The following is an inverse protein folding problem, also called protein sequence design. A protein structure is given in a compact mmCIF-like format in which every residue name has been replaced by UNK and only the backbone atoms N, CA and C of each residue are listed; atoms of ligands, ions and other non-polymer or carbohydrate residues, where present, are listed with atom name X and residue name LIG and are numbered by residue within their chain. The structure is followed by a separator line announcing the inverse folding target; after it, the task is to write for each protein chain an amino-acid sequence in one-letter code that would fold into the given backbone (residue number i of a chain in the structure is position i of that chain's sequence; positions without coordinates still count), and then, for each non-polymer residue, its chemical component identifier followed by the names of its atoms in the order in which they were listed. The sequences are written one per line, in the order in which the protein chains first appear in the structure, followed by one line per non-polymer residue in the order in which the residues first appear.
data_IF_279966219921
#
_entry.id   IF_279966219921
#
_cell.length_a   1.000
_cell.length_b   1.000
_cell.length_c   1.000
_cell.angle_alpha   90.00
_cell.angle_beta   90.00
_cell.angle_gamma   90.00
#
_symmetry.space_group_name_H-M   'P 1'
#
loop_
_entity.id
_entity.type
_entity.pdbx_description
1 polymer ?
#
# COMPACT_ATOMS: atom_id res chain seq x y z
N UNK A 1 20.14 -7.82 -6.07
CA UNK A 1 21.32 -6.87 -6.65
C UNK A 1 20.82 -5.58 -5.73
N UNK A 2 19.60 -5.09 -6.51
CA UNK A 2 18.83 -4.10 -6.07
C UNK A 2 18.75 -4.09 -4.66
N UNK A 3 18.15 -5.19 -3.85
CA UNK A 3 17.24 -5.53 -2.19
C UNK A 3 18.51 -4.96 -1.50
N UNK A 4 19.49 -5.40 -1.43
CA UNK A 4 20.68 -4.60 -0.26
C UNK A 4 20.83 -3.60 0.03
N UNK A 5 20.92 -2.65 -1.56
CA UNK A 5 21.07 -1.32 -1.68
C UNK A 5 20.33 -0.28 -1.12
N UNK A 6 18.92 -0.99 -1.17
CA UNK A 6 17.39 -0.18 -0.53
C UNK A 6 17.80 -0.25 1.33
N UNK A 7 18.06 -1.74 1.50
CA UNK A 7 18.10 -1.84 2.99
C UNK A 7 19.44 -0.77 3.51
N UNK A 8 20.52 -1.27 3.09
CA UNK A 8 21.81 -0.50 3.49
C UNK A 8 21.27 0.78 3.83
N UNK A 9 20.95 1.65 2.65
CA UNK A 9 20.82 3.04 2.46
C UNK A 9 19.68 3.90 3.30
N UNK A 10 18.83 3.10 3.10
CA UNK A 10 17.62 3.32 4.41
C UNK A 10 17.72 3.13 5.48
N UNK A 11 18.87 2.02 5.76
CA UNK A 11 18.94 1.41 7.41
C UNK A 11 17.57 0.97 7.39
N UNK A 12 17.16 -0.08 6.35
CA UNK A 12 16.00 -1.07 7.37
C UNK A 12 16.44 -1.74 7.70
N UNK A 13 15.18 -2.07 9.16
CA UNK A 13 15.19 -3.39 9.88
C UNK A 13 14.15 -3.77 10.20
N UNK A 14 14.71 -4.81 10.86
CA UNK A 14 13.19 -5.14 11.76
C UNK A 14 13.14 -4.08 13.36
N UNK A 15 12.29 -4.09 13.62
CA UNK A 15 12.31 -3.64 15.51
C UNK A 15 12.57 -4.49 16.20
N UNK A 16 11.32 -5.81 16.03
CA UNK A 16 11.71 -7.53 16.63
C UNK A 16 12.64 -8.94 15.99
N UNK A 17 12.17 -9.61 16.25
CA UNK A 17 12.72 -10.38 15.43
C UNK A 17 12.55 -10.51 13.81
N UNK A 18 13.17 -11.34 12.91
CA UNK A 18 13.07 -11.61 11.51
C UNK A 18 14.00 -10.58 10.85
N UNK A 19 14.27 -10.42 9.45
CA UNK A 19 14.81 -9.74 8.13
C UNK A 19 13.88 -8.73 7.49
N UNK A 20 14.55 -7.84 7.17
CA UNK A 20 13.84 -7.13 6.49
C UNK A 20 13.98 -7.44 5.10
N UNK A 21 13.10 -7.53 3.76
CA UNK A 21 13.01 -8.21 2.86
C UNK A 21 12.60 -7.09 1.83
N UNK A 22 13.44 -7.05 0.30
CA UNK A 22 12.53 -6.85 -0.51
C UNK A 22 12.70 -7.60 -1.82
N UNK A 23 11.16 -7.83 -2.14
CA UNK A 23 11.25 -9.50 -3.00
C UNK A 23 10.74 -8.57 -4.33
N UNK A 24 11.81 -8.24 -4.96
CA UNK A 24 11.66 -7.26 -6.47
C UNK A 24 11.24 -8.56 -7.40
N UNK A 25 10.75 -8.45 -8.25
CA UNK A 25 10.42 -9.40 -9.67
C UNK A 25 9.44 -10.67 -8.71
N UNK A 26 8.68 -10.66 -7.54
CA UNK A 26 8.29 -11.60 -6.97
C UNK A 26 6.37 -11.55 -7.62
N UNK A 27 5.65 -12.64 -7.78
CA UNK A 27 4.64 -12.39 -7.74
C UNK A 27 3.75 -11.05 -6.93
N UNK A 28 4.07 -11.11 -5.98
CA UNK A 28 3.37 -10.01 -4.86
C UNK A 28 4.91 -9.20 -4.69
N UNK A 29 5.27 -8.18 -4.71
CA UNK A 29 6.07 -7.41 -4.61
C UNK A 29 6.54 -7.22 -3.10
N UNK A 30 6.48 -8.01 -1.94
CA UNK A 30 6.85 -7.66 -0.53
C UNK A 30 7.90 -6.83 -0.06
N UNK A 31 7.30 -6.17 0.39
CA UNK A 31 8.17 -4.83 1.23
C UNK A 31 8.34 -4.93 2.52
N UNK A 32 9.49 -5.44 3.49
CA UNK A 32 8.91 -4.84 5.40
C UNK A 32 9.50 -6.51 5.89
N UNK A 33 9.47 -6.45 6.95
CA UNK A 33 10.12 -7.18 7.84
C UNK A 33 9.18 -8.61 7.70
N UNK A 34 9.76 -9.76 7.58
CA UNK A 34 9.32 -11.04 8.22
C UNK A 34 9.68 -11.99 8.64
N UNK A 35 9.51 -13.18 9.92
CA UNK A 35 10.36 -14.34 10.42
C UNK A 35 10.64 -15.18 8.99
N UNK A 36 10.02 -15.74 8.39
CA UNK A 36 10.34 -16.38 7.20
C UNK A 36 10.52 -15.40 5.94
N UNK A 37 11.26 -16.56 5.14
CA UNK A 37 12.01 -15.16 3.95
C UNK A 37 10.41 -15.67 2.95
N UNK A 38 10.07 -14.42 2.26
CA UNK A 38 8.96 -14.35 1.79
C UNK A 38 9.33 -14.60 0.10
N UNK A 39 10.89 -13.93 -0.37
CA UNK A 39 11.04 -14.37 -1.33
C UNK A 39 11.41 -15.33 -1.78
N UNK A 40 11.47 -16.55 -1.16
CA UNK A 40 12.14 -17.47 -1.58
C UNK A 40 11.56 -19.02 -2.61
N UNK A 41 10.57 -18.56 -2.49
CA UNK A 41 9.44 -19.09 -3.73
C UNK A 41 8.93 -18.45 -4.91
N UNK A 42 9.08 -17.36 -5.01
CA UNK A 42 9.21 -16.18 -5.80
C UNK A 42 8.02 -15.47 -5.72
N UNK A 43 6.95 -16.06 -4.64
CA UNK A 43 5.64 -15.21 -4.56
C UNK A 43 5.74 -14.05 -3.98
N UNK A 44 6.58 -13.96 -2.71
CA UNK A 44 6.38 -12.56 -2.28
C UNK A 44 5.29 -12.40 -1.61
N UNK A 45 5.03 -13.41 -0.77
CA UNK A 45 4.14 -13.52 0.48
C UNK A 45 4.73 -13.34 2.08
N UNK A 46 4.47 -12.65 2.99
CA UNK A 46 4.88 -12.75 4.40
C UNK A 46 3.69 -13.55 4.74
N UNK A 47 3.02 -14.64 5.59
CA UNK A 47 2.54 -14.76 6.01
C UNK A 47 2.11 -13.93 7.37
N UNK A 48 0.68 -13.22 7.96
CA UNK A 48 0.25 -12.68 8.92
C UNK A 48 0.93 -13.09 10.30
N UNK A 49 1.26 -13.96 10.57
CA UNK A 49 2.02 -14.42 11.98
C UNK A 49 2.86 -14.35 11.87
N UNK A 50 3.71 -13.92 10.27
CA UNK A 50 5.73 -14.02 10.29
C UNK A 50 5.87 -12.36 10.17
N UNK A 51 4.73 -11.36 9.90
CA UNK A 51 4.62 -10.27 10.05
C UNK A 51 4.91 -9.58 10.83
N UNK A 52 6.33 -8.57 10.71
CA UNK A 52 6.53 -7.95 11.81
C UNK A 52 7.19 -6.40 11.55
N UNK A 53 6.82 -5.62 12.44
CA UNK A 53 7.16 -3.98 11.99
C UNK A 53 8.18 -3.77 11.58
N UNK A 54 8.58 -2.72 10.35
CA UNK A 54 9.73 -2.38 10.20
C UNK A 54 10.23 -0.90 10.79
N UNK A 55 11.53 -0.77 10.51
CA UNK A 55 11.79 0.50 10.98
C UNK A 55 13.56 1.46 10.00
N UNK A 56 13.87 2.23 10.03
CA UNK A 56 14.47 2.74 9.15
C UNK A 56 15.15 3.55 9.69
N UNK A 57 16.36 4.41 9.25
CA UNK A 57 17.26 5.18 9.65
C UNK A 57 16.43 6.83 9.27
N UNK A 58 16.02 7.63 10.48
CA UNK A 58 15.43 8.80 10.68
C UNK A 58 16.15 9.80 9.20
N UNK A 59 17.35 9.88 9.18
CA UNK A 59 17.74 11.03 8.33
C UNK A 59 17.62 10.94 7.14
N UNK A 60 17.36 9.52 6.77
CA UNK A 60 16.20 9.17 5.04
C UNK A 60 14.66 9.63 4.85
N UNK A 61 14.64 10.09 6.20
CA UNK A 61 12.91 10.15 6.41
C UNK A 61 12.46 10.86 4.80
N UNK A 62 13.52 12.36 4.61
CA UNK A 62 13.10 12.64 3.62
C UNK A 62 12.81 12.23 2.10
N UNK A 63 13.38 11.34 1.83
CA UNK A 63 14.10 10.99 1.38
C UNK A 63 13.36 9.34 0.85
N UNK A 64 12.44 9.39 1.96
CA UNK A 64 11.52 7.75 2.05
C UNK A 64 10.21 8.35 0.66
N UNK A 65 10.34 7.74 -0.31
CA UNK A 65 8.90 8.01 -0.95
C UNK A 65 8.23 6.52 -1.13
N UNK A 66 6.92 7.11 -0.88
CA UNK A 66 5.47 6.20 -0.44
C UNK A 66 5.59 4.82 -1.07
N UNK A 67 5.65 4.04 -0.67
CA UNK A 67 5.43 2.73 -1.34
C UNK A 67 4.09 2.10 -0.76
N UNK A 68 3.72 0.62 -1.79
CA UNK A 68 2.23 0.39 -1.30
C UNK A 68 1.84 -0.74 -0.41
N UNK A 69 0.47 -1.02 -0.07
CA UNK A 69 0.22 -2.07 0.38
C UNK A 69 -0.26 -3.19 0.18
N UNK A 70 0.02 -4.14 0.57
CA UNK A 70 -1.04 -5.07 -0.66
C UNK A 70 -2.40 -5.75 0.47
N UNK A 71 -3.13 -4.08 0.20
CA UNK A 71 -4.59 -4.07 0.38
C UNK A 71 -5.03 -3.34 -0.18
N UNK A 72 -6.36 -3.00 -0.26
CA UNK A 72 -7.61 -2.59 -1.37
C UNK A 72 -7.03 -0.91 -1.45
N UNK A 73 -6.39 -0.27 -0.35
CA UNK A 73 -6.30 1.31 0.12
C UNK A 73 -5.15 1.68 -0.44
N UNK A 74 -3.99 0.46 -0.87
CA UNK A 74 -2.57 0.76 -0.94
C UNK A 74 -2.00 1.59 -0.43
N UNK A 75 -1.31 2.47 -1.33
CA UNK A 75 -0.65 3.81 -0.36
C UNK A 75 -1.41 4.49 0.64
N UNK A 76 -2.57 4.87 0.85
CA UNK A 76 -3.49 5.78 1.75
C UNK A 76 -2.85 5.44 3.10
N UNK A 77 -2.74 4.30 3.48
CA UNK A 77 -2.15 3.30 4.55
C UNK A 77 -0.98 3.15 4.64
N UNK A 78 -0.03 3.50 4.04
CA UNK A 78 1.30 3.78 3.79
C UNK A 78 1.62 4.60 4.65
N UNK A 79 2.55 4.45 5.86
CA UNK A 79 2.95 5.82 7.06
C UNK A 79 4.35 4.89 7.38
N UNK A 80 5.20 6.22 7.27
CA UNK A 80 6.49 6.80 7.46
C UNK A 80 6.82 7.80 8.59
N UNK A 81 6.99 6.98 9.76
CA UNK A 81 6.34 8.12 10.95
C UNK A 81 8.23 8.32 11.79
N UNK A 82 8.99 9.31 11.30
CA UNK A 82 9.90 9.51 12.19
C UNK A 82 10.16 9.91 13.98
N UNK A 83 9.34 10.21 14.07
CA UNK A 83 8.65 10.93 15.41
C UNK A 83 8.77 9.48 17.03
N UNK A 84 8.94 8.19 16.15
CA UNK A 84 8.84 7.29 17.31
C UNK A 84 10.56 6.88 17.51
N UNK A 85 10.42 6.05 18.60
CA UNK A 85 12.03 5.27 18.90
C UNK A 85 11.77 4.07 18.87
N UNK A 86 11.91 2.81 18.49
CA UNK A 86 12.55 3.25 16.66
C UNK A 86 11.51 4.04 15.93
N UNK A 87 11.69 4.44 14.64
CA UNK A 87 11.14 4.91 13.63
C UNK A 87 10.14 3.84 13.43
N UNK A 88 8.58 4.13 12.48
CA UNK A 88 7.67 3.19 11.76
C UNK A 88 8.07 3.72 10.69
N UNK A 89 8.00 2.36 9.35
CA UNK A 89 7.66 2.05 8.13
C UNK A 89 7.08 1.01 7.77
N UNK A 90 6.00 1.46 6.86
CA UNK A 90 5.23 0.06 6.70
C UNK A 90 3.56 0.63 6.20
N UNK A 91 2.84 -0.38 6.89
CA UNK A 91 1.63 -0.01 5.95
C UNK A 91 0.70 -0.24 7.32
N UNK A 92 -0.22 -0.03 8.10
CA UNK A 92 -0.93 -0.16 9.10
C UNK A 92 -2.56 0.35 9.20
N UNK A 93 -3.41 0.00 9.51
CA UNK A 93 -4.50 0.27 9.51
C UNK A 93 -5.24 1.49 10.37
N UNK A 94 -4.32 2.10 11.77
CA UNK A 94 -4.37 3.16 12.05
C UNK A 94 -2.72 3.84 12.02
N UNK A 95 -3.05 5.04 11.92
CA UNK A 95 -2.15 5.94 11.79
C UNK A 95 -1.12 5.61 13.02
N UNK A 96 0.01 5.55 12.85
CA UNK A 96 1.14 4.54 13.68
C UNK A 96 1.70 5.44 14.65
N UNK A 97 1.85 7.04 14.09
CA UNK A 97 2.70 7.86 14.03
C UNK A 97 2.97 8.94 15.59
N UNK A 98 1.91 7.77 16.61
CA UNK A 98 1.97 8.25 17.75
C UNK A 98 2.32 7.62 18.91
N UNK A 99 1.91 6.00 18.35
CA UNK A 99 2.22 4.89 19.37
C UNK A 99 2.40 3.36 18.89
N UNK A 100 3.05 3.61 17.76
CA UNK A 100 3.53 2.54 16.72
C UNK A 100 2.37 1.73 16.49
N UNK A 101 2.93 0.65 15.05
CA UNK A 101 1.70 -0.12 14.86
C UNK A 101 1.67 -1.45 15.43
N UNK A 102 0.18 -1.93 15.93
CA UNK A 102 0.51 -3.21 16.66
C UNK A 102 -0.12 -4.33 15.13
N UNK A 103 0.68 -5.13 15.58
CA UNK A 103 0.48 -6.56 14.88
C UNK A 103 -1.26 -6.70 14.19
N UNK A 104 -2.02 -6.53 14.69
CA UNK A 104 -3.40 -6.50 14.72
C UNK A 104 -3.61 -5.46 13.20
N UNK A 105 -2.91 -4.48 13.23
CA UNK A 105 -3.26 -3.38 12.30
C UNK A 105 -2.42 -3.36 11.53
N UNK A 106 -0.98 -4.35 11.55
CA UNK A 106 -0.14 -4.44 10.21
C UNK A 106 -0.26 -5.11 9.42
N UNK A 107 -0.17 -4.66 8.19
CA UNK A 107 -0.59 -4.74 7.00
C UNK A 107 0.84 -5.40 6.21
N UNK A 108 0.33 -6.22 5.07
CA UNK A 108 1.88 -6.18 4.39
C UNK A 108 2.40 -5.14 3.58
N UNK A 109 3.29 -4.83 2.94
CA UNK A 109 3.60 -3.88 2.07
C UNK A 109 4.48 -4.58 0.82
N UNK A 110 3.92 -3.44 -0.05
CA UNK A 110 4.66 -3.82 -1.48
C UNK A 110 5.27 -2.22 -2.48
N UNK A 111 6.26 -2.91 -3.59
CA UNK A 111 7.11 -1.93 -4.01
C UNK A 111 5.66 -1.08 -4.87
N UNK A 112 6.03 -0.52 -4.90
CA UNK A 112 4.84 1.37 -5.47
C UNK A 112 4.58 0.42 -7.22
N UNK A 113 3.28 0.23 -7.40
CA UNK A 113 3.01 0.69 -8.87
C UNK A 113 3.67 1.67 -9.75
N UNK A 114 3.81 2.37 -8.72
CA UNK A 114 4.32 4.04 -9.17
C UNK A 114 5.55 3.72 -9.38
N UNK A 115 6.22 4.02 -10.96
CA UNK A 115 7.63 3.64 -11.66
C UNK A 115 9.05 4.75 -10.52
N UNK A 116 8.40 5.86 -10.61
CA UNK A 116 9.00 7.13 -10.02
C UNK A 116 9.24 6.94 -8.23
N UNK A 117 8.17 6.15 -7.74
CA UNK A 117 8.47 6.09 -5.65
C UNK A 117 9.33 4.22 -5.84
N UNK A 118 9.05 3.55 -7.08
CA UNK A 118 9.76 2.72 -6.87
C UNK A 118 11.13 2.25 -7.11
N UNK A 119 11.59 2.89 -8.23
CA UNK A 119 12.70 3.50 -8.87
C UNK A 119 13.86 4.05 -7.64
N UNK A 120 13.53 5.30 -6.92
CA UNK A 120 13.68 6.03 -5.94
C UNK A 120 13.76 5.00 -4.60
N UNK A 121 13.13 3.86 -4.29
CA UNK A 121 13.43 3.37 -3.47
C UNK A 121 14.42 2.15 -3.47
N UNK A 122 14.53 1.23 -5.04
CA UNK A 122 15.01 0.32 -5.15
C UNK A 122 16.77 0.68 -5.31
N UNK A 123 16.88 1.84 -5.98
CA UNK A 123 17.99 2.88 -6.51
C UNK A 123 18.05 3.86 -6.25
N UNK A 124 18.47 4.32 -4.78
CA UNK A 124 18.61 5.83 -4.24
C UNK A 124 19.43 6.45 -4.48
N UNK A 125 20.75 6.09 -3.99
CA UNK A 125 22.04 6.39 -4.88
C UNK A 125 21.94 7.36 -6.17
N UNK A 126 21.41 6.41 -7.33
CA UNK A 126 21.46 6.94 -8.59
C UNK A 126 20.28 8.05 -8.60
N UNK A 127 19.42 8.06 -8.12
CA UNK A 127 18.55 9.19 -8.19
C UNK A 127 18.74 9.95 -6.96
N UNK A 128 19.29 10.02 -5.72
CA UNK A 128 19.88 11.02 -5.45
C UNK A 128 20.93 12.13 -5.82
N UNK A 129 22.11 11.57 -6.82
CA UNK A 129 23.26 11.54 -7.44
C UNK A 129 22.67 12.47 -8.41
N UNK A 130 21.82 12.32 -9.12
CA UNK A 130 21.41 12.53 -10.36
C UNK A 130 20.80 14.22 -9.68
N UNK A 131 20.06 13.99 -9.15
CA UNK A 131 18.99 15.06 -8.37
C UNK A 131 19.80 16.16 -7.76
N UNK A 132 20.75 15.89 -6.75
CA UNK A 132 21.87 16.83 -6.54
C UNK A 132 23.08 17.54 -7.84
N UNK A 133 23.03 16.82 -8.48
CA UNK A 133 23.64 17.13 -10.16
C UNK A 133 22.89 18.00 -10.75
N UNK A 134 21.45 17.72 -10.73
CA UNK A 134 20.32 18.49 -11.53
C UNK A 134 20.08 19.88 -10.60
N UNK A 135 20.15 19.65 -9.64
CA UNK A 135 20.08 20.89 -8.50
C UNK A 135 21.39 22.00 -8.82
N UNK A 136 23.25 21.31 -8.64
CA UNK A 136 23.79 22.16 -9.30
C UNK A 136 24.13 23.02 -10.31
N UNK A 137 23.27 22.75 -11.13
CA UNK A 137 23.04 23.38 -12.75
C UNK A 137 22.20 24.72 -12.42
N UNK A 138 21.07 24.61 -11.70
CA UNK A 138 19.95 25.45 -11.43
C UNK A 138 20.47 26.93 -10.37
N UNK A 139 21.58 26.44 -9.98
CA UNK A 139 21.70 27.50 -9.10
C UNK A 139 22.76 28.92 -9.49
N UNK A 140 22.94 28.83 -10.55
CA UNK A 140 23.62 29.88 -11.08
C UNK A 140 22.97 30.87 -11.83
N UNK A 141 21.74 31.31 -11.75
CA UNK A 141 20.79 32.35 -11.99
C UNK A 141 19.93 32.63 -11.05
N UNK A 142 20.34 33.74 -10.56
CA UNK A 142 19.25 34.83 -10.00
C UNK A 142 19.49 35.30 -8.57
N UNK A 143 20.87 36.20 -9.27
CA UNK A 143 21.49 37.36 -8.36
C UNK A 143 20.84 38.90 -9.04
N UNK A 144 20.28 39.35 -8.34
CA UNK A 144 20.58 41.00 -8.34
C UNK A 144 19.47 41.47 -9.21
N UNK A 145 18.14 42.13 -8.67
CA UNK A 145 18.20 43.57 -8.95
C UNK A 145 17.16 44.50 -7.86
N UNK A 146 18.10 45.85 -7.34
CA UNK A 146 17.53 46.29 -6.05
C UNK A 146 16.49 47.71 -7.20
N UNK A 147 15.75 48.51 -5.79
CA UNK A 147 15.26 49.70 -6.35
C UNK A 147 14.16 50.12 -6.91
N UNK A 148 13.59 51.14 -5.80
CA UNK A 148 13.63 52.20 -4.86
C UNK A 148 12.64 53.04 -5.57
N UNK A 149 11.02 53.80 -4.39
CA UNK A 149 10.68 54.74 -4.19
C UNK A 149 10.00 55.49 -5.23
N UNK A 150 9.15 56.33 -5.07
CA UNK A 150 8.46 57.68 -4.17
C UNK A 150 6.95 57.72 -4.75
N UNK A 151 5.64 57.46 -3.76
CA UNK A 151 5.61 59.03 -3.13
C UNK A 151 4.40 59.40 -3.71
N UNK A 152 3.09 60.42 -2.56
CA UNK A 152 2.19 61.10 -2.25
C UNK A 152 1.24 60.89 -1.73
N UNK A 153 0.53 61.19 -0.60
CA UNK A 153 0.35 61.97 0.08
C UNK A 153 -0.60 62.64 0.26
N UNK A 154 -1.50 62.69 1.71
CA UNK A 154 -2.58 63.48 1.98
C UNK A 154 -3.82 63.09 2.52
N UNK A 155 -4.64 62.81 3.43
CA UNK A 155 -4.10 63.36 4.72
C UNK A 155 -5.52 63.46 5.76
N UNK A 156 -5.03 63.44 7.06
CA UNK A 156 -6.05 63.60 7.93
C UNK A 156 -6.59 62.62 9.02
N UNK A 157 -6.04 62.62 10.33
CA UNK A 157 -6.63 62.82 11.64
C UNK A 157 -7.22 61.57 11.93
N UNK A 158 -6.61 61.34 13.52
CA UNK A 158 -6.67 60.56 15.09
C UNK A 158 -7.74 59.64 15.03
N UNK A 159 -7.48 58.49 15.68
CA UNK A 159 -7.06 58.62 17.39
C UNK A 159 -6.40 57.45 18.16
N UNK A 160 -5.89 57.11 18.73
CA UNK A 160 -5.15 56.31 19.27
C UNK A 160 -5.81 54.60 19.31
N UNK A 161 -5.65 53.77 19.37
CA UNK A 161 -6.27 52.63 19.29
C UNK A 161 -5.12 51.77 20.04
N UNK A 162 -6.08 51.24 21.36
CA UNK A 162 -5.82 50.37 22.06
C UNK A 162 -6.48 49.13 22.07
N UNK A 163 -6.35 47.66 22.18
CA UNK A 163 -6.95 46.75 22.72
C UNK A 163 -8.25 46.07 21.93
N UNK A 164 -8.07 44.78 21.26
CA UNK A 164 -8.15 43.57 21.01
C UNK A 164 -9.86 43.32 21.04
N UNK A 165 -10.10 42.68 20.17
CA UNK A 165 -11.32 41.63 20.80
C UNK A 165 -12.38 41.39 19.34
N UNK A 166 -12.33 40.04 18.69
CA UNK A 166 -13.02 39.29 18.43
C UNK A 166 -14.12 39.76 17.19
N UNK A 167 -13.48 39.98 15.73
CA UNK A 167 -14.99 40.17 14.88
C UNK A 167 -16.14 38.99 15.02
N UNK A 168 -17.44 40.19 15.10
CA UNK A 168 -18.76 39.61 15.05
C UNK A 168 -19.12 38.96 13.70
N UNK A 169 -18.35 38.67 12.52
CA UNK A 169 -18.58 38.42 11.51
C UNK A 169 -18.73 37.32 10.54
N UNK A 170 -18.87 35.83 11.69
CA UNK A 170 -19.03 34.59 11.12
C UNK A 170 -20.15 33.85 11.70
N UNK A 171 -21.30 34.74 12.18
CA UNK A 171 -22.44 33.83 12.88
C UNK A 171 -23.39 34.67 12.30
N UNK A 172 -23.92 34.39 10.81
CA UNK A 172 -24.87 34.90 10.11
C UNK A 172 -25.08 33.55 9.01
N UNK A 173 -25.41 32.19 8.93
CA UNK A 173 -26.04 31.98 7.72
C UNK A 173 -25.16 30.14 7.50
N UNK A 174 -25.88 29.35 8.12
CA UNK A 174 -26.13 28.49 6.92
C UNK A 174 -27.67 28.02 8.02
N UNK A 175 -28.85 28.33 7.73
CA UNK A 175 -30.11 27.65 8.44
C UNK A 175 -30.77 27.10 6.99
N UNK A 176 -31.58 26.36 6.66
CA UNK A 176 -32.33 25.72 5.68
C UNK A 176 -31.89 25.29 4.38
N UNK A 177 -30.79 24.32 4.50
CA UNK A 177 -31.00 23.07 3.13
C UNK A 177 -30.36 22.10 3.40
N UNK A 178 -31.12 21.33 4.71
CA UNK A 178 -30.76 20.25 4.97
C UNK A 178 -31.80 19.24 4.62
N UNK A 179 -32.99 19.17 3.92
CA UNK A 179 -33.80 18.05 3.64
C UNK A 179 -33.35 17.85 2.09
N UNK A 180 -33.00 18.41 0.94
CA UNK A 180 -32.59 17.29 0.24
C UNK A 180 -31.19 16.63 0.10
N UNK A 181 -30.25 16.69 0.58
CA UNK A 181 -28.92 16.06 0.46
C UNK A 181 -29.19 14.94 1.17
N UNK A 182 -29.56 14.69 2.53
CA UNK A 182 -30.27 13.53 3.35
C UNK A 182 -30.62 12.72 2.52
N UNK A 183 -31.82 13.19 2.13
CA UNK A 183 -33.06 12.24 1.05
C UNK A 183 -32.20 11.91 -0.15
N UNK A 184 -31.51 12.46 -0.71
CA UNK A 184 -30.81 12.10 -1.96
C UNK A 184 -29.71 11.18 -1.54
N UNK A 185 -28.93 11.19 -0.27
CA UNK A 185 -27.74 10.20 -0.12
C UNK A 185 -28.78 9.19 0.19
N UNK A 186 -29.63 9.31 1.01
CA UNK A 186 -30.55 7.56 1.55
C UNK A 186 -31.39 7.19 0.03
N UNK A 187 -31.83 7.60 -0.95
CA UNK A 187 -32.07 7.37 -2.33
C UNK A 187 -30.98 6.85 -2.68
N UNK A 188 -30.20 7.14 -3.11
CA UNK A 188 -28.19 6.40 -3.31
C UNK A 188 -28.04 5.19 -2.73
N UNK A 189 -28.47 5.22 -1.42
CA UNK A 189 -28.03 4.21 -0.94
C UNK A 189 -28.71 2.91 -0.80
N UNK A 190 -30.11 3.46 -0.78
CA UNK A 190 -31.58 2.08 -1.05
C UNK A 190 -31.18 2.13 -2.76
N UNK A 191 -31.11 2.86 -3.68
CA UNK A 191 -30.82 2.71 -4.88
C UNK A 191 -29.14 1.40 -5.30
N UNK A 192 -28.57 1.79 -4.26
CA UNK A 192 -27.12 1.04 -4.76
C UNK A 192 -27.37 -0.69 -3.94
N UNK A 193 -28.20 -0.60 -2.69
CA UNK A 193 -28.12 -1.74 -1.87
C UNK A 193 -29.46 -2.31 -2.60
N UNK A 194 -30.42 -1.95 -3.25
CA UNK A 194 -31.29 -2.55 -4.32
C UNK A 194 -30.84 -2.77 -5.97
N UNK A 195 -29.99 -2.25 -6.17
CA UNK A 195 -29.27 -3.12 -7.64
C UNK A 195 -28.71 -4.03 -7.42
N UNK A 196 -27.55 -3.66 -6.30
CA UNK A 196 -26.65 -4.52 -6.11
C UNK A 196 -27.00 -6.53 -5.97
N UNK A 197 -28.34 -6.66 -5.44
CA UNK A 197 -28.28 -8.18 -5.43
C UNK A 197 -29.75 -8.68 -6.62
N UNK A 198 -30.10 -7.74 -6.85
CA UNK A 198 -31.17 -7.79 -8.07
C UNK A 198 -30.52 -8.39 -9.71
N UNK A 199 -29.33 -7.86 -9.67
CA UNK A 199 -28.45 -9.24 -10.54
C UNK A 199 -27.64 -10.61 -10.03
N UNK A 200 -27.79 -10.70 -8.64
CA UNK A 200 -27.67 -11.95 -8.53
C UNK A 200 -28.65 -12.70 -7.66
N UNK A 201 -29.76 -12.91 -8.51
CA UNK A 201 -30.88 -13.48 -8.49
C UNK A 201 -31.14 -13.87 -10.14
N UNK A 202 -30.04 -14.70 -10.92
CA UNK A 202 -31.01 -15.74 -11.91
C UNK A 202 -29.79 -16.90 -11.79
N UNK A 203 -29.84 -17.85 -10.82
CA UNK A 203 -29.25 -18.68 -11.07
C UNK A 203 -29.88 -19.81 -9.78
N UNK A 204 -31.17 -20.38 -9.94
CA UNK A 204 -31.46 -20.83 -9.34
C UNK A 204 -30.71 -22.62 -9.65
N UNK A 205 -29.82 -22.90 -9.27
CA UNK A 205 -29.65 -24.74 -9.28
C UNK A 205 -29.57 -24.74 -7.78
N UNK A 206 -31.00 -25.83 -8.17
CA UNK A 206 -31.36 -27.23 -7.39
C UNK A 206 -30.68 -27.24 -5.62
N UNK A 207 -31.30 -27.58 -4.81
CA UNK A 207 -31.10 -28.11 -3.44
C UNK A 207 -31.40 -30.00 -4.41
N UNK A 208 -30.42 -30.54 -4.52
CA UNK A 208 -30.78 -31.87 -4.79
C UNK A 208 -30.46 -32.59 -3.38
N UNK A 209 -31.98 -33.16 -2.82
CA UNK A 209 -31.82 -33.78 -1.10
C UNK A 209 -30.62 -35.15 -1.49
N UNK A 210 -29.95 -35.10 -0.99
CA UNK A 210 -28.95 -36.97 -0.50
C UNK A 210 -29.68 -37.94 -0.02
N UNK A 211 -30.64 -38.40 -0.51
CA UNK A 211 -30.95 -39.64 0.06
C UNK A 211 -30.19 -40.78 0.54
N UNK A 212 -30.44 -40.95 1.92
CA UNK A 212 -30.02 -42.11 2.65
C UNK A 212 -30.90 -43.18 2.87
N UNK A 213 -30.40 -44.74 2.39
CA UNK A 213 -30.10 -45.94 3.06
C UNK A 213 -30.17 -47.17 2.33
N UNK A 214 -29.92 -48.29 3.09
CA UNK A 214 -28.87 -48.90 3.30
C UNK A 214 -28.23 -50.30 3.04
N UNK A 215 -26.82 -50.60 3.58
CA UNK A 215 -26.56 -51.85 3.31
C UNK A 215 -26.80 -53.20 3.13
N UNK A 216 -25.90 -53.93 2.00
CA UNK A 216 -26.14 -55.58 2.72
C UNK A 216 -24.30 -56.31 1.97
N UNK A 217 -23.78 -56.88 3.01
CA UNK A 217 -22.71 -58.06 2.53
C UNK A 217 -22.81 -59.03 1.31
N UNK A 218 -21.33 -59.83 1.38
CA UNK A 218 -21.24 -60.67 0.88
C UNK A 218 -20.93 -61.09 -0.52
N UNK A 219 -19.31 -61.57 -0.59
CA UNK A 219 -19.44 -63.18 -1.50
C UNK A 219 -19.08 -63.43 -2.73
N UNK A 220 -17.58 -63.60 -2.99
CA UNK A 220 -17.27 -64.92 -4.14
C UNK A 220 -16.17 -64.97 -5.25
N UNK A 221 -15.49 -65.29 -5.52
CA UNK A 221 -14.26 -65.97 -6.23
C UNK A 221 -15.40 -66.16 -8.07
N UNK A 222 -14.53 -65.64 -8.89
CA UNK A 222 -13.86 -66.21 -10.13
C UNK A 222 -13.85 -65.90 -11.59
N UNK A 223 -12.56 -65.68 -12.03
CA UNK A 223 -11.99 -66.32 -13.28
C UNK A 223 -11.80 -64.86 -14.29
N UNK A 224 -11.12 -64.36 -15.36
CA UNK A 224 -10.62 -64.30 -16.66
C UNK A 224 -9.94 -63.38 -17.41
N UNK A 225 -9.24 -64.34 -17.29
CA UNK A 225 -7.67 -64.01 -18.63
C UNK A 225 -7.75 -62.50 -19.14
N UNK A 226 -6.71 -61.82 -19.82
CA UNK A 226 -6.75 -60.62 -20.42
C UNK A 226 -5.16 -60.16 -20.08
N UNK A 227 -4.18 -60.66 -20.55
CA UNK A 227 -3.01 -60.25 -21.00
C UNK A 227 -3.06 -59.48 -22.21
N UNK A 228 -2.41 -58.16 -22.05
CA UNK A 228 -2.13 -57.30 -23.48
C UNK A 228 -0.86 -56.15 -22.43
N UNK A 229 0.07 -56.48 -23.35
CA UNK A 229 1.52 -55.82 -22.93
C UNK A 229 1.69 -55.41 -24.52
N UNK A 230 1.69 -54.02 -24.64
CA UNK A 230 2.25 -53.32 -25.98
C UNK A 230 2.58 -51.72 -26.03
N UNK A 231 3.80 -51.61 -26.28
CA UNK A 231 3.93 -49.97 -26.82
C UNK A 231 3.72 -48.74 -25.79
N UNK A 232 4.81 -48.27 -24.73
CA UNK A 232 5.30 -46.50 -24.69
C UNK A 232 6.99 -46.76 -24.75
N UNK A 233 7.22 -46.10 -26.39
CA UNK A 233 8.53 -45.82 -26.25
C UNK A 233 9.35 -44.57 -25.26
N UNK A 234 10.65 -44.65 -25.35
CA UNK A 234 11.06 -43.32 -24.85
C UNK A 234 11.45 -42.09 -26.14
N UNK A 235 11.26 -41.17 -25.66
CA UNK A 235 11.79 -39.89 -26.46
C UNK A 235 12.96 -39.13 -26.03
N UNK A 236 14.30 -39.08 -27.35
CA UNK A 236 15.34 -38.29 -27.00
C UNK A 236 15.62 -38.46 -28.77
N UNK A 237 16.61 -37.77 -29.10
CA UNK A 237 17.06 -37.36 -30.35
C UNK A 237 16.07 -36.76 -31.25
N UNK A 238 16.59 -35.30 -31.54
CA UNK A 238 16.63 -34.34 -32.31
C UNK A 238 16.20 -32.92 -31.55
N UNK A 239 17.29 -31.84 -31.97
CA UNK A 239 18.03 -31.21 -32.63
C UNK A 239 19.31 -30.40 -32.58
N UNK A 240 20.61 -30.64 -32.30
CA UNK A 240 21.52 -29.43 -32.42
C UNK A 240 21.82 -29.53 -34.50
N UNK A 241 21.36 -28.64 -34.66
CA UNK A 241 21.77 -27.96 -36.27
C UNK A 241 22.47 -26.37 -35.82
#
# INVERSE_FOLDING_TARGET
MSDSVAIDYYGLRCNDEGDFYVCEGADNEFIGCCTSDPCADGGGICPDGDLRTATFDVDKFDQMKKQSCDDSRASTVWYTCQGLDPPFLGCCDVSPCSEGCTRENLLPAVLSSKSANRKAFLDPENVYSTTIVSSSTAASTRSATSSASASASASNSADSSDSGGLSHGAVAGIAAASAAVGVFLIMLLLWKCWWLPRHRKQNGQQFHPVGSHPHMHHHHHAGGLGEYDSHRSPTDYYQRQ
#
